data_IF_090236653626
#
_entry.id   IF_090236653626
#
_cell.length_a   1.000
_cell.length_b   1.000
_cell.length_c   1.000
_cell.angle_alpha   90.00
_cell.angle_beta   90.00
_cell.angle_gamma   90.00
#
_symmetry.space_group_name_H-M   'P 1'
#
loop_
_entity.id
_entity.type
_entity.pdbx_description
1 polymer ?
#
# COMPACT_ATOMS: atom_id res chain seq x y z
N UNK A 1 16.64 -21.16 -17.50
CA UNK A 1 17.08 -20.29 -17.65
C UNK A 1 16.09 -19.44 -18.19
N UNK A 2 15.16 -20.41 -19.08
CA UNK A 2 13.97 -19.58 -20.17
C UNK A 2 12.87 -19.58 -18.83
N UNK A 3 12.68 -20.18 -18.32
CA UNK A 3 11.65 -20.09 -17.04
C UNK A 3 11.93 -19.06 -15.93
N UNK A 4 13.15 -18.65 -15.81
CA UNK A 4 13.26 -17.42 -14.69
C UNK A 4 13.03 -16.37 -15.47
N UNK A 5 13.12 -16.18 -16.93
CA UNK A 5 13.08 -14.82 -17.61
C UNK A 5 11.76 -14.78 -18.11
N UNK A 6 10.71 -15.93 -18.04
CA UNK A 6 9.04 -15.75 -18.18
C UNK A 6 8.74 -14.99 -16.84
N UNK A 7 9.42 -15.57 -15.82
CA UNK A 7 8.97 -14.81 -14.30
C UNK A 7 9.26 -13.36 -14.14
N UNK A 8 10.74 -13.58 -14.54
CA UNK A 8 10.99 -12.02 -14.14
C UNK A 8 9.63 -10.95 -15.05
N UNK A 9 10.08 -11.11 -16.26
CA UNK A 9 9.38 -10.25 -17.58
C UNK A 9 7.50 -9.93 -17.01
N UNK A 10 7.00 -11.30 -16.62
CA UNK A 10 5.88 -11.47 -15.80
C UNK A 10 5.61 -10.48 -14.74
N UNK A 11 6.34 -10.99 -13.90
CA UNK A 11 6.35 -10.23 -12.23
C UNK A 11 6.50 -8.47 -13.07
N UNK A 12 7.55 -7.59 -13.66
CA UNK A 12 8.19 -6.53 -14.15
C UNK A 12 6.40 -5.69 -14.90
N UNK A 13 5.83 -6.79 -15.50
CA UNK A 13 4.21 -6.28 -16.45
C UNK A 13 3.32 -6.21 -15.38
N UNK A 14 3.02 -7.13 -14.79
CA UNK A 14 2.04 -6.93 -13.77
C UNK A 14 2.36 -5.89 -12.44
N UNK A 15 3.43 -5.85 -12.07
CA UNK A 15 3.93 -4.30 -11.93
C UNK A 15 3.52 -3.50 -12.56
N UNK A 16 3.65 -2.78 -13.52
CA UNK A 16 3.46 -1.87 -14.54
C UNK A 16 2.01 -1.93 -14.11
N UNK A 17 1.03 -2.84 -14.66
CA UNK A 17 -0.22 -2.39 -14.49
C UNK A 17 -0.60 -2.70 -13.23
N UNK A 18 -0.20 -2.53 -12.03
CA UNK A 18 -0.65 -2.49 -10.86
C UNK A 18 -0.31 -0.76 -10.70
N UNK A 19 0.78 -0.33 -11.02
CA UNK A 19 1.29 1.16 -11.08
C UNK A 19 0.04 2.10 -12.06
N UNK A 20 -0.16 1.83 -13.14
CA UNK A 20 -1.08 2.01 -14.27
C UNK A 20 -2.64 2.11 -13.15
N UNK A 21 -2.61 1.14 -12.38
CA UNK A 21 -4.01 0.82 -12.15
C UNK A 21 -4.28 2.21 -10.83
N UNK A 22 -3.40 1.99 -9.92
CA UNK A 22 -3.41 3.44 -8.88
C UNK A 22 -2.96 4.53 -9.24
N UNK A 23 -2.49 4.89 -10.59
CA UNK A 23 -2.70 6.41 -11.43
C UNK A 23 -4.28 6.42 -11.47
N UNK A 24 -4.90 5.57 -12.51
CA UNK A 24 -5.81 5.69 -13.14
C UNK A 24 -7.14 5.90 -11.40
N UNK A 25 -7.05 5.48 -10.84
CA UNK A 25 -7.89 5.09 -9.28
C UNK A 25 -8.11 6.28 -8.63
N UNK A 26 -6.28 7.04 -8.84
CA UNK A 26 -6.21 8.08 -7.95
C UNK A 26 -6.68 9.78 -8.96
N UNK A 27 -6.42 9.16 -10.30
CA UNK A 27 -7.48 10.34 -11.20
C UNK A 27 -8.94 10.63 -10.85
N UNK A 28 -9.37 9.46 -10.98
CA UNK A 28 -10.94 9.15 -10.63
C UNK A 28 -11.55 9.46 -9.47
N UNK A 29 -10.39 9.30 -8.25
CA UNK A 29 -10.83 10.10 -6.70
C UNK A 29 -10.97 11.34 -6.89
N UNK A 30 -9.43 11.76 -7.34
CA UNK A 30 -9.27 13.26 -7.80
C UNK A 30 -11.05 14.03 -8.71
N UNK A 31 -11.37 13.36 -10.06
CA UNK A 31 -12.27 14.31 -10.62
C UNK A 31 -13.28 13.68 -9.72
N UNK A 32 -13.91 13.17 -8.88
CA UNK A 32 -15.07 13.10 -8.13
C UNK A 32 -14.87 13.60 -7.21
N UNK A 33 -13.80 14.06 -5.99
CA UNK A 33 -13.72 15.36 -5.65
C UNK A 33 -13.81 16.82 -5.66
N UNK A 34 -13.20 16.90 -7.04
CA UNK A 34 -13.46 17.95 -7.85
C UNK A 34 -14.98 18.50 -8.11
N UNK A 35 -15.34 17.62 -8.47
CA UNK A 35 -17.14 17.47 -8.25
C UNK A 35 -18.02 17.75 -7.03
N UNK A 36 -17.09 17.09 -5.94
CA UNK A 36 -17.93 17.29 -4.71
C UNK A 36 -16.95 17.50 -3.60
N UNK A 37 -16.49 18.67 -3.38
CA UNK A 37 -15.37 18.70 -2.10
C UNK A 37 -15.72 18.52 -0.68
N UNK A 38 -16.97 18.45 -0.66
CA UNK A 38 -17.27 17.87 0.82
C UNK A 38 -16.87 16.22 1.11
N UNK A 39 -17.10 15.20 0.13
CA UNK A 39 -15.72 14.24 0.62
C UNK A 39 -14.49 14.39 0.51
N UNK A 40 -13.91 14.23 1.70
CA UNK A 40 -12.51 14.54 1.95
C UNK A 40 -11.87 13.20 1.59
N UNK A 41 -12.62 12.67 1.75
CA UNK A 41 -11.69 11.11 1.65
C UNK A 41 -11.72 10.58 0.44
N UNK A 42 -12.12 11.34 -0.50
CA UNK A 42 -11.45 10.99 -2.29
C UNK A 42 -10.49 11.76 -2.23
N UNK A 43 -9.80 13.23 -1.55
CA UNK A 43 -9.01 13.61 -2.33
C UNK A 43 -8.03 12.90 -1.01
N UNK A 44 -7.93 12.47 -0.15
CA UNK A 44 -7.01 11.38 1.31
C UNK A 44 -7.00 10.26 -0.10
N UNK A 45 -7.89 9.43 -0.33
CA UNK A 45 -7.68 7.91 -1.61
C UNK A 45 -6.61 8.52 -2.78
N UNK A 46 -6.90 9.88 -3.57
CA UNK A 46 -6.48 10.42 -4.53
C UNK A 46 -4.71 10.67 -3.97
N UNK A 47 -4.56 11.28 -2.72
CA UNK A 47 -3.09 11.33 -2.46
C UNK A 47 -2.50 10.16 -1.90
N UNK A 48 -3.19 9.01 -1.54
CA UNK A 48 -2.62 7.74 -0.78
C UNK A 48 -2.29 6.73 -2.58
N UNK A 49 -2.85 7.15 -3.35
CA UNK A 49 -2.97 6.31 -4.19
C UNK A 49 -1.62 6.65 -5.05
N UNK A 50 -1.55 8.08 -5.19
CA UNK A 50 -0.92 8.64 -6.20
C UNK A 50 0.85 8.45 -5.67
N UNK A 51 1.06 8.60 -4.54
CA UNK A 51 2.12 8.43 -3.62
C UNK A 51 2.35 7.08 -3.69
N UNK A 52 1.83 5.94 -3.63
CA UNK A 52 1.67 4.68 -3.56
C UNK A 52 2.39 4.28 -4.82
N UNK A 53 1.76 5.04 -6.33
CA UNK A 53 2.63 4.80 -7.68
C UNK A 53 3.49 5.50 -7.64
N UNK A 54 3.95 6.22 -7.11
CA UNK A 54 5.66 6.89 -7.19
C UNK A 54 6.34 6.09 -6.40
N UNK A 55 5.82 5.51 -4.88
CA UNK A 55 6.94 4.92 -4.36
C UNK A 55 7.06 3.61 -5.10
N UNK A 56 5.69 3.05 -5.92
CA UNK A 56 6.50 2.25 -6.40
C UNK A 56 7.25 1.99 -7.63
N UNK A 57 7.36 2.75 -8.49
CA UNK A 57 8.61 3.04 -9.46
C UNK A 57 9.47 2.89 -8.89
N UNK A 58 9.58 3.94 -7.59
CA UNK A 58 10.97 3.80 -7.35
C UNK A 58 11.55 2.72 -6.64
N UNK A 59 10.90 1.68 -6.20
CA UNK A 59 10.57 0.81 -5.81
C UNK A 59 10.96 -0.40 -6.45
N UNK A 60 10.25 -0.17 -7.91
CA UNK A 60 11.13 -1.11 -8.78
C UNK A 60 12.13 -0.36 -9.79
N UNK A 61 12.67 0.83 -9.56
CA UNK A 61 14.34 0.72 -9.96
C UNK A 61 14.69 0.03 -9.04
N UNK A 62 14.64 0.10 -7.56
CA UNK A 62 15.61 -0.47 -6.62
C UNK A 62 15.68 -2.37 -6.64
N UNK A 63 14.22 -2.90 -6.70
CA UNK A 63 14.21 -4.13 -6.84
C UNK A 63 14.91 -4.97 -8.09
N UNK A 64 14.75 -4.42 -9.40
CA UNK A 64 14.91 -4.67 -10.71
C UNK A 64 16.26 -4.19 -11.34
N UNK A 65 16.87 -3.23 -11.31
CA UNK A 65 17.36 -2.12 -12.02
C UNK A 65 18.94 -1.99 -11.28
N UNK A 66 19.03 -1.55 -9.45
CA UNK A 66 19.39 -1.52 -8.93
C UNK A 66 20.19 -2.66 -8.11
N UNK A 67 19.30 -3.57 -7.47
CA UNK A 67 19.71 -4.87 -6.44
C UNK A 67 19.73 -5.95 -7.65
N UNK A 68 18.94 -5.60 -8.15
CA UNK A 68 18.81 -7.70 -9.16
C UNK A 68 18.08 -8.25 -7.97
N UNK A 69 17.28 -8.08 -6.76
CA UNK A 69 17.26 -8.43 -6.22
C UNK A 69 18.17 -9.58 -4.66
N UNK A 70 19.41 -9.06 -5.32
CA UNK A 70 20.56 -9.62 -4.51
C UNK A 70 20.60 -8.63 -3.39
N UNK A 71 20.86 -9.49 -2.07
CA UNK A 71 20.65 -9.23 -0.51
C UNK A 71 22.22 -8.38 -0.44
N UNK A 72 23.04 -8.71 -1.13
CA UNK A 72 24.61 -8.43 -0.68
C UNK A 72 24.57 -6.76 -1.68
N UNK A 73 23.38 -5.98 -2.47
CA UNK A 73 23.73 -5.09 -2.58
C UNK A 73 22.43 -3.87 -1.32
N UNK A 74 21.82 -4.59 -0.77
CA UNK A 74 20.78 -3.91 -0.05
C UNK A 74 21.06 -2.64 0.77
N UNK A 75 22.51 -2.77 1.39
CA UNK A 75 23.02 -2.13 2.70
C UNK A 75 23.55 -0.98 1.47
N UNK A 76 24.28 -0.83 0.48
CA UNK A 76 25.00 -0.14 -0.71
C UNK A 76 23.48 1.07 -1.47
N UNK A 77 22.24 0.59 -1.94
CA UNK A 77 21.05 1.68 -2.21
C UNK A 77 20.20 1.34 -1.39
N UNK A 78 20.63 1.31 0.28
CA UNK A 78 19.75 2.08 1.50
C UNK A 78 19.04 3.01 1.43
N UNK A 79 19.57 4.20 0.65
CA UNK A 79 19.16 5.29 0.73
C UNK A 79 17.98 5.72 -0.20
N UNK A 80 17.84 4.73 -1.59
CA UNK A 80 17.18 4.87 -2.70
C UNK A 80 15.95 3.86 -2.03
N UNK A 81 15.72 2.82 -1.21
CA UNK A 81 14.83 2.30 -0.90
C UNK A 81 14.67 2.85 0.34
N UNK A 82 14.71 3.76 1.17
CA UNK A 82 14.17 4.95 2.22
C UNK A 82 13.60 5.46 1.59
N UNK A 83 13.87 6.43 0.27
CA UNK A 83 13.04 7.38 -0.72
C UNK A 83 11.59 7.05 -0.72
N UNK A 84 12.20 5.55 -1.68
CA UNK A 84 10.72 5.22 -1.97
C UNK A 84 9.76 4.69 -0.74
N UNK A 85 10.31 4.17 0.26
CA UNK A 85 9.25 4.32 1.17
C UNK A 85 9.12 5.15 1.90
N UNK A 86 9.50 6.53 2.02
CA UNK A 86 8.96 7.76 2.30
C UNK A 86 7.79 8.68 1.48
N UNK A 87 7.86 7.94 -0.07
CA UNK A 87 6.76 8.77 -1.14
C UNK A 87 5.38 7.39 -0.40
N UNK A 88 5.87 6.10 -0.27
CA UNK A 88 4.72 5.18 0.28
C UNK A 88 3.93 5.96 1.68
N UNK A 89 5.16 6.04 2.64
CA UNK A 89 4.68 6.50 3.80
C UNK A 89 3.59 7.98 4.18
N UNK A 90 4.21 8.71 3.06
CA UNK A 90 3.58 9.93 3.01
C UNK A 90 2.56 10.01 2.17
N UNK A 91 2.11 8.72 1.43
CA UNK A 91 0.55 8.46 1.16
C UNK A 91 -0.15 7.76 2.00
N UNK A 92 0.15 7.03 3.18
CA UNK A 92 -0.40 6.82 3.86
C UNK A 92 -0.49 7.77 5.64
N UNK A 93 0.17 8.49 5.41
CA UNK A 93 0.14 9.35 6.90
C UNK A 93 -0.66 10.61 6.12
N UNK A 94 -0.79 10.91 4.65
CA UNK A 94 -2.34 11.84 4.37
C UNK A 94 -3.38 11.05 4.77
N UNK A 95 -3.66 10.18 3.99
CA UNK A 95 -5.11 9.53 4.11
C UNK A 95 -4.96 9.40 5.78
N UNK A 96 -4.38 8.76 6.60
CA UNK A 96 -4.44 8.68 7.93
C UNK A 96 -4.96 10.14 8.74
N UNK A 97 -4.14 11.59 8.25
CA UNK A 97 -4.31 12.67 8.71
C UNK A 97 -6.22 13.17 7.98
N UNK A 98 -6.38 12.39 6.87
CA UNK A 98 -8.13 13.23 6.15
C UNK A 98 -8.88 12.61 7.29
N UNK A 99 -8.74 11.08 7.80
CA UNK A 99 -9.26 9.94 8.13
C UNK A 99 -9.49 10.38 9.81
N UNK A 100 -8.71 10.74 10.59
CA UNK A 100 -8.52 11.37 11.56
C UNK A 100 -9.66 13.12 12.11
N UNK A 101 -9.30 13.42 10.34
CA UNK A 101 -10.27 14.62 10.13
C UNK A 101 -11.43 14.56 9.99
N UNK A 102 -12.01 13.55 8.88
CA UNK A 102 -13.38 13.30 8.35
C UNK A 102 -13.87 12.29 9.59
N UNK A 103 -13.34 11.35 9.55
CA UNK A 103 -14.32 10.00 10.42
C UNK A 103 -14.73 10.41 11.99
N UNK A 104 -12.70 10.65 12.40
CA UNK A 104 -13.05 10.94 13.98
C UNK A 104 -13.51 12.40 14.10
N UNK A 105 -13.86 13.24 13.07
CA UNK A 105 -14.16 14.83 14.01
C UNK A 105 -12.95 15.60 14.54
N UNK A 106 -11.57 14.77 14.65
CA UNK A 106 -10.78 15.24 15.42
C UNK A 106 -10.55 14.77 16.76
N UNK A 107 -11.74 13.94 17.17
CA UNK A 107 -11.48 13.18 18.77
C UNK A 107 -10.17 12.85 18.76
N UNK A 108 -9.32 12.01 18.29
CA UNK A 108 -8.05 11.75 18.72
C UNK A 108 -7.03 11.95 18.88
N UNK A 109 -7.27 13.67 18.55
CA UNK A 109 -6.31 15.14 18.55
C UNK A 109 -5.24 14.84 17.68
N UNK A 110 -5.29 14.21 16.42
CA UNK A 110 -4.06 13.49 15.72
C UNK A 110 -3.25 13.19 15.91
N UNK A 111 -3.25 11.98 17.41
CA UNK A 111 -2.22 11.43 18.26
C UNK A 111 -1.69 9.88 17.00
N UNK A 112 -2.36 9.27 16.49
CA UNK A 112 -2.44 8.58 14.94
C UNK A 112 -1.30 9.29 14.51
N UNK A 113 -1.67 10.23 13.42
CA UNK A 113 -0.75 11.02 12.89
C UNK A 113 0.64 11.30 13.08
N UNK A 114 0.30 12.33 14.94
CA UNK A 114 2.07 12.21 15.02
C UNK A 114 2.86 10.64 15.64
N UNK A 115 2.12 9.76 16.41
CA UNK A 115 2.78 8.36 16.15
C UNK A 115 3.32 8.02 15.03
N UNK A 116 2.57 8.33 14.24
CA UNK A 116 2.98 7.95 12.29
C UNK A 116 4.44 8.36 11.96
N UNK A 117 4.14 10.15 12.61
CA UNK A 117 5.12 10.70 12.23
C UNK A 117 6.47 10.43 12.67
N UNK A 118 6.82 10.22 14.27
CA UNK A 118 7.54 9.54 14.56
C UNK A 118 8.04 8.67 14.25
N UNK A 119 7.52 7.34 13.96
CA UNK A 119 8.20 6.62 13.68
C UNK A 119 8.40 6.62 12.14
N UNK A 120 8.06 6.95 11.28
CA UNK A 120 8.97 7.82 9.41
C UNK A 120 10.28 8.10 9.93
N UNK A 121 10.29 9.53 11.20
CA UNK A 121 11.54 9.93 11.47
C UNK A 121 12.64 9.03 12.14
N UNK A 122 12.42 8.02 13.11
CA UNK A 122 12.79 6.77 13.04
C UNK A 122 13.32 6.03 12.53
N UNK A 123 12.64 5.80 11.36
CA UNK A 123 13.05 5.35 9.73
C UNK A 123 13.71 5.62 9.05
N UNK A 124 14.04 6.94 8.92
CA UNK A 124 15.17 7.62 8.24
C UNK A 124 16.46 7.48 8.72
N UNK A 125 16.66 7.60 9.90
CA UNK A 125 17.62 7.54 10.95
C UNK A 125 19.04 6.76 9.97
N UNK A 126 19.82 6.91 9.70
CA UNK A 126 21.33 5.78 8.94
C UNK A 126 22.04 4.99 9.67
N UNK A 127 20.93 3.93 10.32
CA UNK A 127 21.24 2.88 10.55
C UNK A 127 21.63 1.26 9.85
N UNK A 128 22.06 0.28 10.25
CA UNK A 128 21.60 -0.91 9.72
C UNK A 128 20.40 -1.00 9.10
N UNK A 129 20.80 -1.65 7.92
CA UNK A 129 19.47 -1.86 6.78
C UNK A 129 18.31 -2.94 7.14
N UNK A 130 18.72 -4.09 8.11
CA UNK A 130 17.65 -5.15 8.91
C UNK A 130 17.18 -4.37 9.68
N UNK A 131 17.65 -3.27 10.55
CA UNK A 131 17.12 -2.68 11.61
C UNK A 131 16.21 -1.98 11.04
N UNK A 132 16.46 -1.11 10.34
CA UNK A 132 15.95 -0.36 9.50
C UNK A 132 14.71 -0.71 8.80
N UNK A 133 14.97 -1.94 8.31
CA UNK A 133 13.72 -2.54 7.76
C UNK A 133 12.86 -3.21 8.71
N UNK A 134 13.30 -3.52 9.68
CA UNK A 134 12.58 -3.84 10.58
C UNK A 134 11.67 -2.89 11.55
N UNK A 135 11.95 -1.52 11.46
CA UNK A 135 11.52 -0.12 12.38
C UNK A 135 10.55 0.32 11.23
N UNK A 136 10.92 0.35 9.67
CA UNK A 136 9.65 0.50 8.48
C UNK A 136 8.71 -0.07 8.87
N UNK A 137 8.56 -1.68 9.00
CA UNK A 137 7.58 -2.25 9.45
C UNK A 137 6.61 -1.49 10.06
N UNK A 138 6.65 -0.93 11.44
CA UNK A 138 5.84 -0.33 12.60
C UNK A 138 4.99 0.95 11.83
N UNK A 139 5.73 1.90 11.31
CA UNK A 139 4.65 2.34 10.13
C UNK A 139 3.58 2.15 9.38
N UNK A 140 4.19 0.82 8.62
CA UNK A 140 3.22 0.32 7.37
C UNK A 140 2.36 -0.37 8.41
N UNK A 141 2.69 -1.15 9.09
CA UNK A 141 1.66 -1.93 10.33
C UNK A 141 0.64 -1.50 10.55
N UNK A 142 0.59 -0.27 11.28
CA UNK A 142 0.42 0.92 11.80
C UNK A 142 -0.98 1.45 10.87
N UNK A 143 -0.63 1.75 9.94
CA UNK A 143 -1.71 1.88 8.19
C UNK A 143 -2.26 1.05 8.22
N UNK A 144 -2.27 -0.40 7.70
CA UNK A 144 -2.77 -1.43 7.54
C UNK A 144 -3.57 -1.85 8.37
N UNK A 145 -3.43 -1.74 9.98
CA UNK A 145 -4.64 -1.52 10.40
C UNK A 145 -5.50 -0.82 10.42
N UNK A 146 -5.23 0.55 10.76
CA UNK A 146 -5.60 2.16 10.89
C UNK A 146 -6.74 2.13 9.93
N UNK A 147 -6.08 1.98 8.86
CA UNK A 147 -7.15 2.36 7.89
C UNK A 147 -8.42 1.63 7.32
N UNK A 148 -8.72 0.31 7.23
CA UNK A 148 -9.29 -0.44 7.78
C UNK A 148 -10.28 -0.44 8.86
N UNK A 149 -9.68 -0.06 9.97
CA UNK A 149 -10.41 0.04 11.42
C UNK A 149 -11.22 1.43 11.59
N UNK A 150 -10.77 2.44 10.76
CA UNK A 150 -11.63 3.77 10.32
C UNK A 150 -12.79 3.23 9.69
N UNK A 151 -12.81 2.69 8.36
CA UNK A 151 -14.11 2.34 7.80
C UNK A 151 -15.25 1.63 8.60
N UNK A 152 -14.49 0.21 9.24
CA UNK A 152 -15.25 -0.55 9.61
C UNK A 152 -15.95 0.28 11.19
N UNK A 153 -14.82 1.31 11.47
CA UNK A 153 -15.81 1.83 13.06
C UNK A 153 -17.57 2.96 12.03
N UNK A 154 -16.70 3.68 10.44
CA UNK A 154 -17.85 4.40 10.24
C UNK A 154 -18.97 3.51 9.96
N UNK A 155 -18.73 1.99 9.27
CA UNK A 155 -19.92 1.06 8.95
C UNK A 155 -20.65 0.48 10.47
N UNK A 156 -20.33 0.77 11.51
CA UNK A 156 -21.11 0.35 12.52
C UNK A 156 -21.61 1.49 13.18
N UNK A 157 -21.32 2.68 12.63
CA UNK A 157 -22.21 4.35 13.23
C UNK A 157 -23.37 4.35 12.12
N UNK A 158 -23.38 3.97 11.03
CA UNK A 158 -23.87 4.23 9.49
C UNK A 158 -25.32 3.17 9.47
N UNK A 159 -25.97 3.51 9.15
CA UNK A 159 -27.01 2.80 8.65
C UNK A 159 -27.73 2.90 7.31
N UNK A 160 -28.22 1.59 6.84
CA UNK A 160 -28.71 1.60 4.95
C UNK A 160 -27.26 2.03 4.24
N UNK A 161 -27.18 2.60 3.19
CA UNK A 161 -26.45 2.76 2.08
C UNK A 161 -24.85 2.97 2.52
N UNK A 162 -24.96 4.27 3.86
CA UNK A 162 -23.31 4.75 3.87
C UNK A 162 -22.51 3.00 4.60
N UNK A 163 -23.77 2.75 5.19
CA UNK A 163 -22.88 1.34 5.76
C UNK A 163 -22.50 0.06 5.13
N UNK A 164 -23.02 0.03 4.16
CA UNK A 164 -22.31 -0.77 2.62
C UNK A 164 -21.44 -0.25 2.39
N UNK A 165 -21.30 1.04 1.52
CA UNK A 165 -20.03 1.75 1.43
C UNK A 165 -18.91 1.29 2.12
N UNK A 166 -19.08 1.78 3.50
CA UNK A 166 -17.79 1.27 4.19
C UNK A 166 -17.47 0.26 4.47
N UNK A 167 -18.10 -0.94 4.72
CA UNK A 167 -18.01 -1.89 4.44
C UNK A 167 -17.22 -2.82 3.25
N UNK A 168 -17.81 -2.17 1.94
CA UNK A 168 -17.01 -2.41 0.71
C UNK A 168 -15.16 -1.43 0.54
N UNK A 169 -15.50 -0.43 1.16
CA UNK A 169 -14.53 -0.08 1.56
C UNK A 169 -12.94 -0.73 2.31
N UNK A 170 -13.62 -0.83 3.38
CA UNK A 170 -13.26 -1.16 3.93
C UNK A 170 -12.44 -3.52 4.12
N UNK A 171 -13.53 -3.76 3.20
CA UNK A 171 -12.96 -5.36 2.57
C UNK A 171 -12.05 -5.00 1.65
N UNK A 172 -12.14 -3.88 0.23
CA UNK A 172 -11.11 -3.35 -0.35
C UNK A 172 -9.93 -2.87 0.18
N UNK A 173 -9.79 -2.24 1.21
CA UNK A 173 -7.93 -2.46 1.89
C UNK A 173 -7.83 -3.09 2.65
N UNK A 174 -8.76 -3.81 3.10
CA UNK A 174 -8.60 -5.48 3.89
C UNK A 174 -7.35 -6.58 2.91
N UNK A 175 -7.91 -6.08 1.80
CA UNK A 175 -7.61 -6.95 0.11
C UNK A 175 -6.37 -6.53 0.20
N UNK A 176 -5.97 -4.98 -0.49
CA UNK A 176 -5.51 -4.45 -1.02
C UNK A 176 -4.28 -4.30 0.17
N UNK A 177 -4.29 -3.44 1.22
CA UNK A 177 -3.31 -3.61 1.92
C UNK A 177 -3.01 -4.87 2.98
N UNK A 178 -3.42 -5.15 3.60
CA UNK A 178 -3.49 -6.40 4.61
C UNK A 178 -3.15 -7.83 3.57
N UNK A 179 -4.00 -8.04 3.25
CA UNK A 179 -3.37 -9.20 2.05
C UNK A 179 -2.26 -9.31 1.28
N UNK A 180 -2.92 -8.46 -0.09
CA UNK A 180 -1.67 -7.95 -0.64
C UNK A 180 -0.68 -7.36 -0.37
N UNK A 181 0.18 -6.74 0.85
CA UNK A 181 0.98 -6.28 1.16
C UNK A 181 1.76 -7.06 2.32
N UNK A 182 1.39 -8.15 3.11
CA UNK A 182 1.78 -9.08 4.04
C UNK A 182 2.26 -10.28 3.10
N UNK A 183 1.67 -10.33 1.82
CA UNK A 183 2.12 -11.20 0.93
C UNK A 183 3.82 -11.21 0.62
N UNK A 184 4.38 -9.66 0.59
CA UNK A 184 5.31 -9.28 0.09
C UNK A 184 6.32 -9.12 1.20
N UNK A 185 5.75 -9.87 2.60
CA UNK A 185 6.50 -9.69 4.05
C UNK A 185 7.74 -11.11 3.83
N UNK A 186 8.79 -10.78 4.32
CA UNK A 186 9.82 -11.62 3.63
C UNK A 186 9.99 -13.07 4.10
N UNK A 187 8.79 -13.00 5.64
CA UNK A 187 8.77 -14.35 6.41
C UNK A 187 7.58 -15.24 5.53
N UNK A 188 7.09 -14.51 4.92
CA UNK A 188 6.26 -14.94 4.20
C UNK A 188 6.78 -16.30 2.63
N UNK A 189 7.82 -15.28 1.93
CA UNK A 189 8.65 -15.52 1.06
C UNK A 189 9.31 -16.95 1.55
N UNK A 190 10.12 -17.12 3.10
CA UNK A 190 10.34 -17.92 3.23
C UNK A 190 10.05 -19.03 4.06
N UNK A 191 8.66 -19.07 4.83
CA UNK A 191 7.71 -19.94 4.85
C UNK A 191 7.38 -21.42 3.01
N UNK A 192 7.34 -19.87 2.05
CA UNK A 192 6.69 -20.91 0.64
C UNK A 192 7.85 -21.54 0.75
N UNK A 193 9.27 -20.99 0.42
CA UNK A 193 10.72 -21.54 0.19
C UNK A 193 10.89 -22.93 0.81
N UNK A 194 9.97 -22.60 2.24
CA UNK A 194 10.82 -23.81 3.06
C UNK A 194 9.82 -25.20 3.09
N UNK A 195 8.71 -25.06 2.20
CA UNK A 195 7.01 -25.57 2.18
C UNK A 195 7.52 -26.57 0.74
N UNK A 196 7.59 -25.65 -0.18
CA UNK A 196 7.72 -26.05 -1.79
C UNK A 196 8.76 -26.72 -2.62
N UNK A 197 10.37 -26.25 -1.23
CA UNK A 197 11.98 -26.51 -1.89
C UNK A 197 11.77 -25.91 -3.13
N UNK A 198 11.08 -25.24 -3.67
CA UNK A 198 11.67 -24.24 -4.87
C UNK A 198 12.63 -23.18 -4.81
N UNK A 199 13.46 -22.45 -6.08
CA UNK A 199 14.19 -21.71 -5.79
C UNK A 199 13.57 -20.59 -5.34
N UNK A 200 14.23 -19.91 -4.14
CA UNK A 200 14.07 -18.75 -3.90
C UNK A 200 13.68 -17.42 -4.35
N UNK A 201 14.10 -17.58 -5.67
CA UNK A 201 14.15 -16.47 -6.93
C UNK A 201 12.36 -16.60 -7.54
N UNK A 202 12.43 -17.89 -8.09
CA UNK A 202 11.02 -18.18 -8.47
C UNK A 202 9.63 -17.80 -7.31
N UNK A 203 9.86 -18.32 -6.29
CA UNK A 203 8.95 -17.76 -5.44
C UNK A 203 8.96 -16.50 -5.04
N UNK A 204 9.53 -15.44 -4.77
CA UNK A 204 9.71 -14.23 -4.94
C UNK A 204 9.07 -13.66 -5.86
N UNK A 205 9.27 -13.78 -7.14
CA UNK A 205 8.93 -13.80 -8.39
C UNK A 205 6.57 -14.10 -8.16
N UNK A 206 6.54 -15.23 -8.19
CA UNK A 206 5.51 -15.83 -8.00
C UNK A 206 4.62 -14.62 -7.09
N UNK A 207 4.73 -14.31 -5.61
CA UNK A 207 4.73 -13.78 -4.34
C UNK A 207 4.27 -12.40 -5.30
N UNK A 208 5.38 -11.87 -5.91
CA UNK A 208 5.11 -10.29 -6.37
C UNK A 208 4.05 -10.33 -7.50
N UNK A 209 3.73 -11.20 -8.65
CA UNK A 209 2.89 -11.50 -9.36
C UNK A 209 1.13 -11.55 -8.62
N UNK A 210 1.19 -12.49 -7.58
CA UNK A 210 0.06 -12.74 -6.68
C UNK A 210 -0.29 -11.75 -6.01
N UNK A 211 0.69 -11.05 -4.94
CA UNK A 211 0.35 -9.84 -3.99
C UNK A 211 -0.17 -8.40 -5.41
N UNK A 212 0.31 -8.06 -6.32
CA UNK A 212 -0.02 -7.30 -7.27
C UNK A 212 -1.92 -7.67 -8.14
N UNK A 213 -1.84 -8.81 -8.36
CA UNK A 213 -3.36 -9.35 -8.32
C UNK A 213 -4.02 -9.49 -8.03
N UNK A 214 -3.77 -9.33 -6.52
CA UNK A 214 -4.63 -9.14 -5.15
C UNK A 214 -4.79 -7.73 -5.19
N UNK A 215 -3.84 -6.84 -5.39
CA UNK A 215 -4.14 -5.67 -5.11
C UNK A 215 -4.71 -4.87 -6.13
N UNK A 216 -4.60 -5.55 -7.12
CA UNK A 216 -6.04 -4.69 -8.59
C UNK A 216 -7.17 -5.09 -8.06
N UNK A 217 -7.64 -6.64 -7.54
CA UNK A 217 -8.91 -6.65 -7.29
C UNK A 217 -9.03 -5.61 -5.81
N UNK A 218 -8.71 -5.60 -5.05
CA UNK A 218 -9.04 -4.80 -3.80
C UNK A 218 -9.16 -3.43 -3.99
N UNK A 219 -8.38 -2.72 -5.24
CA UNK A 219 -8.38 -1.58 -5.79
C UNK A 219 -9.97 -1.40 -6.55
N UNK A 220 -10.12 -2.19 -7.31
CA UNK A 220 -11.75 -2.32 -7.68
C UNK A 220 -12.44 -2.43 -6.72
N UNK A 221 -12.51 -3.11 -5.68
CA UNK A 221 -13.97 -3.03 -4.73
C UNK A 221 -13.55 -1.29 -3.82
N UNK A 222 -12.34 -0.68 -4.03
CA UNK A 222 -12.20 0.19 -3.74
C UNK A 222 -13.33 1.68 -4.17
N UNK A 223 -12.76 1.04 -6.25
CA UNK A 223 -13.49 2.10 -6.82
C UNK A 223 -14.72 1.90 -6.78
N UNK A 224 -15.49 0.62 -6.47
CA UNK A 224 -16.55 0.42 -6.08
C UNK A 224 -17.57 1.36 -4.88
N UNK A 225 -16.47 1.29 -4.04
CA UNK A 225 -16.94 1.84 -2.20
C UNK A 225 -16.76 3.27 -2.99
N UNK A 226 -15.78 4.01 -3.37
CA UNK A 226 -15.47 5.22 -3.22
C UNK A 226 -16.38 6.45 -4.40
N UNK A 227 -16.25 5.21 -5.71
CA UNK A 227 -16.67 6.20 -6.72
C UNK A 227 -18.04 5.58 -7.45
N UNK A 228 -18.15 4.44 -7.78
CA UNK A 228 -19.44 3.90 -8.55
C UNK A 228 -21.02 4.18 -7.71
N UNK A 229 -20.96 4.08 -6.30
CA UNK A 229 -21.75 4.08 -5.59
C UNK A 229 -22.53 5.69 -5.15
N UNK A 230 -22.20 6.59 -5.53
CA UNK A 230 -22.84 7.75 -5.87
C UNK A 230 -23.72 8.09 -6.92
N UNK A 231 -23.93 7.45 -7.86
CA UNK A 231 -24.57 7.59 -9.26
C UNK A 231 -26.16 6.40 -9.13
N UNK A 232 -26.42 6.19 -8.10
CA UNK A 232 -27.25 5.39 -7.69
C UNK A 232 -27.93 5.89 -6.38
#
# INVERSE_FOLDING_TARGET
MVIYQVFLVLSIAVTLALVVVKFVFAFLSYNKYKNNKEIQMLFGAFLLFIFLAIGRILMMIFDYILTQFDPNLLQTYSIFWKIANLFTWFGFLSFIYISEKAIFAGKTRYLITIFYIVFIIISLIPIDFLLVQALAGIPTGSALLFIPISYLYLAKKSAGYPRKKSIIIFTGFVIYLLIGYFLLAEGVTIFFVNITHFNTLIIKYIIHITSAAIKIGGIYLLYYGFIKQDNQ
#
